data_IF_798365636464
#
_entry.id   IF_798365636464
#
_cell.length_a   1.000
_cell.length_b   1.000
_cell.length_c   1.000
_cell.angle_alpha   90.00
_cell.angle_beta   90.00
_cell.angle_gamma   90.00
#
_symmetry.space_group_name_H-M   'P 1'
#
loop_
_entity.id
_entity.type
_entity.pdbx_description
1 polymer ?
#
# COMPACT_ATOMS: atom_id res chain seq x y z
N UNK A 1 5.62 3.10 -10.19
CA UNK A 1 4.26 3.32 -10.00
C UNK A 1 3.04 2.59 -10.10
N UNK A 2 2.92 2.21 -11.14
CA UNK A 2 1.92 1.22 -11.66
C UNK A 2 1.63 0.22 -10.93
N UNK A 3 2.75 -0.76 -10.71
CA UNK A 3 2.94 -2.35 -9.62
C UNK A 3 2.20 -1.56 -8.28
N UNK A 4 2.83 -0.44 -7.59
CA UNK A 4 2.33 0.14 -6.13
C UNK A 4 0.88 0.49 -6.44
N UNK A 5 0.27 0.79 -7.39
CA UNK A 5 -1.62 0.90 -7.64
C UNK A 5 -1.96 0.18 -7.60
N UNK A 6 -1.69 -1.25 -8.47
CA UNK A 6 -2.40 -2.55 -8.56
C UNK A 6 -2.49 -3.32 -7.23
N UNK A 7 -1.31 -3.19 -6.85
CA UNK A 7 -1.28 -3.85 -5.15
C UNK A 7 -2.31 -2.90 -4.04
N UNK A 8 -2.31 -1.82 -4.22
CA UNK A 8 -3.52 -0.63 -3.79
C UNK A 8 -4.89 -1.36 -3.96
N UNK A 9 -4.96 -1.44 -5.48
CA UNK A 9 -6.20 -1.88 -5.51
C UNK A 9 -6.63 -3.18 -5.24
N UNK A 10 -5.48 -4.29 -5.45
CA UNK A 10 -5.94 -5.64 -5.33
C UNK A 10 -6.47 -5.77 -3.45
N UNK A 11 -5.26 -4.69 -2.77
CA UNK A 11 -5.83 -4.75 -1.11
C UNK A 11 -7.46 -3.75 -0.65
N UNK A 12 -7.23 -3.23 -1.22
CA UNK A 12 -8.62 -2.37 -1.97
C UNK A 12 -10.28 -3.19 -1.79
N UNK A 13 -9.92 -4.30 -2.44
CA UNK A 13 -11.08 -4.83 -2.94
C UNK A 13 -11.11 -6.13 -2.01
N UNK A 14 -10.39 -6.65 -0.90
CA UNK A 14 -10.61 -7.60 0.01
C UNK A 14 -9.28 -7.65 0.71
N UNK A 15 -9.74 -7.96 2.46
CA UNK A 15 -8.89 -8.48 2.98
C UNK A 15 -8.13 -9.99 3.00
N UNK A 16 -8.69 -10.61 2.00
CA UNK A 16 -8.12 -11.96 1.80
C UNK A 16 -6.41 -12.41 1.23
N UNK A 17 -6.02 -10.75 0.31
CA UNK A 17 -4.99 -10.93 -0.42
C UNK A 17 -3.82 -9.90 0.44
N UNK A 18 -4.35 -9.06 1.43
CA UNK A 18 -3.27 -8.78 1.90
C UNK A 18 -2.14 -9.03 2.82
N UNK A 19 -1.91 -10.21 2.91
CA UNK A 19 -0.52 -10.76 3.80
C UNK A 19 0.53 -10.92 2.63
N UNK A 20 -0.17 -11.88 1.40
CA UNK A 20 0.48 -11.67 -0.02
C UNK A 20 0.90 -10.25 -0.72
N UNK A 21 0.06 -9.30 -0.64
CA UNK A 21 0.55 -8.08 -0.84
C UNK A 21 1.40 -7.41 -0.18
N UNK A 22 1.55 -7.77 1.25
CA UNK A 22 2.43 -6.71 2.19
C UNK A 22 3.55 -7.67 1.28
N UNK A 23 4.15 -8.34 1.64
CA UNK A 23 5.52 -9.55 1.27
C UNK A 23 5.86 -8.95 -0.14
N UNK A 24 4.71 -8.68 -1.29
CA UNK A 24 4.96 -8.21 -2.79
C UNK A 24 5.48 -6.96 -2.40
N UNK A 25 4.91 -5.67 -1.77
CA UNK A 25 5.44 -4.43 -1.48
C UNK A 25 6.34 -4.24 -0.68
N UNK A 26 6.68 -5.22 0.30
CA UNK A 26 7.76 -4.89 0.75
C UNK A 26 9.19 -5.57 0.00
N UNK A 27 9.22 -6.29 -0.60
CA UNK A 27 9.99 -7.02 -1.63
C UNK A 27 10.24 -5.70 -2.94
N UNK A 28 8.89 -5.06 -3.11
CA UNK A 28 9.24 -3.95 -3.91
C UNK A 28 10.51 -2.48 -3.44
N UNK A 29 10.12 -2.77 -1.83
CA UNK A 29 10.76 -1.38 -1.42
C UNK A 29 11.97 -1.77 -1.14
N UNK A 30 12.80 -3.12 -0.90
CA UNK A 30 13.68 -3.78 -0.65
C UNK A 30 14.60 -3.73 -2.49
N UNK A 31 13.91 -3.85 -3.46
CA UNK A 31 14.24 -3.67 -4.21
C UNK A 31 14.53 -2.08 -5.30
N UNK A 32 14.28 -1.81 -4.13
CA UNK A 32 13.96 -0.04 -4.94
C UNK A 32 15.51 0.32 -4.94
N UNK A 33 15.90 1.37 -5.71
CA UNK A 33 17.23 1.83 -5.73
C UNK A 33 17.24 3.01 -4.18
N UNK A 34 16.31 3.65 -3.73
CA UNK A 34 16.93 4.07 -2.31
C UNK A 34 15.00 4.17 -1.78
N UNK A 35 15.43 4.06 -0.37
CA UNK A 35 14.46 4.40 0.25
C UNK A 35 13.42 5.45 0.14
N UNK A 36 14.14 6.38 -0.41
CA UNK A 36 13.19 8.13 -0.63
C UNK A 36 12.68 7.89 -2.15
N UNK A 37 13.03 7.08 -2.84
CA UNK A 37 12.64 6.69 -4.20
C UNK A 37 11.19 6.09 -4.07
N UNK A 38 11.36 4.72 -3.59
CA UNK A 38 10.31 4.26 -3.28
C UNK A 38 8.84 5.16 -2.57
N UNK A 39 9.25 5.71 -1.15
CA UNK A 39 8.47 6.50 -0.47
C UNK A 39 7.99 7.62 -1.25
N UNK A 40 8.42 8.23 -2.38
CA UNK A 40 7.76 9.11 -3.30
C UNK A 40 6.74 8.73 -4.42
N UNK A 41 6.93 7.59 -4.56
CA UNK A 41 6.89 6.50 -5.62
C UNK A 41 5.23 6.22 -5.03
N UNK A 42 5.16 5.99 -3.41
CA UNK A 42 4.00 5.08 -2.52
C UNK A 42 2.92 5.63 -2.27
N UNK A 43 4.00 7.44 -1.74
CA UNK A 43 2.59 8.57 -1.29
C UNK A 43 2.01 9.21 -2.66
N UNK A 44 2.33 9.32 -3.72
CA UNK A 44 2.06 9.68 -4.82
C UNK A 44 0.50 8.77 -5.65
N UNK A 45 0.85 7.20 -4.80
CA UNK A 45 -0.51 6.22 -5.45
C UNK A 45 -1.40 6.28 -4.34
N UNK A 46 -0.87 6.52 -3.25
CA UNK A 46 -1.91 6.35 -2.13
C UNK A 46 -2.36 7.57 -1.88
N UNK A 47 -2.15 8.58 -2.51
CA UNK A 47 -2.92 10.28 -2.46
C UNK A 47 -4.53 9.69 -2.31
N UNK A 48 -4.56 9.61 -4.01
CA UNK A 48 -5.91 9.53 -5.20
C UNK A 48 -7.08 8.46 -4.51
N UNK A 49 -6.36 7.68 -3.18
CA UNK A 49 -7.44 7.03 -2.32
C UNK A 49 -8.44 7.20 -1.24
N UNK A 50 -7.13 8.30 -0.67
CA UNK A 50 -8.19 9.02 0.20
C UNK A 50 -8.33 10.21 -0.08
N UNK A 51 -9.37 10.16 -1.59
CA UNK A 51 -10.25 11.12 -1.61
C UNK A 51 -11.62 10.94 -1.06
N UNK A 52 -11.59 11.45 0.51
CA UNK A 52 -12.37 10.85 1.34
C UNK A 52 -13.55 11.76 1.39
N UNK A 53 -14.72 12.16 1.07
CA UNK A 53 -16.45 12.40 1.07
C UNK A 53 -16.81 11.68 2.02
N UNK A 54 -16.92 10.21 2.04
CA UNK A 54 -17.84 9.14 2.40
C UNK A 54 -16.29 7.80 3.11
N UNK A 55 -16.90 7.45 4.29
CA UNK A 55 -16.29 6.31 5.35
C UNK A 55 -16.40 5.09 4.40
N UNK A 56 -15.37 4.63 3.28
CA UNK A 56 -16.14 3.50 2.44
C UNK A 56 -15.44 2.29 3.06
N UNK A 57 -15.77 1.36 3.15
CA UNK A 57 -14.99 -0.40 3.38
C UNK A 57 -14.31 -0.43 3.16
N UNK A 58 -13.83 -0.34 1.33
CA UNK A 58 -12.84 -0.14 0.71
C UNK A 58 -11.35 0.48 0.86
N UNK A 59 -12.06 2.27 1.67
CA UNK A 59 -10.59 2.86 2.19
C UNK A 59 -10.39 1.92 3.55
N UNK A 60 -11.38 1.62 4.20
CA UNK A 60 -10.83 0.88 5.54
C UNK A 60 -9.37 0.12 5.38
N UNK A 61 -10.00 -0.74 4.30
CA UNK A 61 -9.03 -2.13 4.04
C UNK A 61 -7.90 -1.19 3.77
N UNK A 62 -7.85 -0.01 2.83
CA UNK A 62 -6.15 0.71 2.04
C UNK A 62 -6.11 1.11 3.48
N UNK A 63 -6.36 1.76 4.50
CA UNK A 63 -5.68 2.26 5.72
C UNK A 63 -5.14 1.33 6.58
N UNK A 64 -5.85 -0.23 6.82
CA UNK A 64 -5.51 -1.48 7.57
C UNK A 64 -4.32 -1.52 6.91
N UNK A 65 -4.41 -2.27 5.81
CA UNK A 65 -3.16 -2.92 4.78
C UNK A 65 -1.56 -1.60 5.01
N UNK A 66 -2.16 -0.38 4.85
CA UNK A 66 -0.77 0.56 4.49
C UNK A 66 -0.40 0.35 6.11
N UNK A 67 -1.16 0.74 7.66
CA UNK A 67 -0.72 0.41 8.82
C UNK A 67 -0.56 -0.71 8.83
N UNK A 68 -0.37 -2.24 8.85
CA UNK A 68 0.28 -3.37 8.40
C UNK A 68 1.54 -3.15 7.93
N UNK A 69 1.66 -2.82 6.74
CA UNK A 69 3.11 -2.55 6.23
C UNK A 69 3.60 -1.16 7.14
N UNK A 70 3.65 -0.12 7.32
CA UNK A 70 4.29 0.54 8.61
C UNK A 70 4.90 -0.20 9.75
N UNK A 71 4.07 -1.46 10.03
CA UNK A 71 4.06 -1.67 11.90
C UNK A 71 5.14 -2.65 11.31
N UNK A 72 5.18 -3.56 10.36
CA UNK A 72 6.52 -4.41 9.50
C UNK A 72 7.55 -4.05 9.41
N UNK A 73 7.83 -2.49 9.90
CA UNK A 73 9.01 -1.79 9.91
C UNK A 73 10.50 -2.69 10.65
N UNK A 74 11.07 -3.58 9.82
CA UNK A 74 12.55 -4.05 10.21
C UNK A 74 12.88 -5.07 11.02
N UNK A 75 12.51 -6.06 10.87
CA UNK A 75 13.40 -7.67 11.42
C UNK A 75 14.16 -7.75 10.93
#
# INVERSE_FOLDING_TARGET
>A
MLKIAAILDEARSSYATHNRKLKELSLLRSKSPSPSHFFSAFSKTLTPLFDFHCRLASADRVVSFVSNFAAVADD
#
